data_IF_094942937867
#
_entry.id   IF_094942937867
#
_cell.length_a   1.000
_cell.length_b   1.000
_cell.length_c   1.000
_cell.angle_alpha   90.00
_cell.angle_beta   90.00
_cell.angle_gamma   90.00
#
_symmetry.space_group_name_H-M   'P 1'
#
loop_
_entity.id
_entity.type
_entity.pdbx_description
1 polymer ?
#
# COMPACT_ATOMS: atom_id res chain seq x y z
N UNK A 1 9.33 -33.64 46.45
CA UNK A 1 9.53 -33.80 45.18
C UNK A 1 8.17 -33.33 44.40
N UNK A 2 7.10 -33.80 44.51
CA UNK A 2 6.32 -33.31 43.93
C UNK A 2 5.74 -31.74 43.47
N UNK A 3 6.09 -30.74 44.28
CA UNK A 3 5.96 -29.14 44.50
C UNK A 3 6.97 -28.17 43.29
N UNK A 4 8.32 -28.75 43.53
CA UNK A 4 9.25 -29.11 42.35
C UNK A 4 8.74 -29.14 40.91
N UNK A 5 8.49 -30.04 40.75
CA UNK A 5 8.37 -30.79 39.51
C UNK A 5 6.71 -30.11 39.24
N UNK A 6 5.68 -29.99 39.53
CA UNK A 6 4.39 -28.77 39.49
C UNK A 6 5.20 -27.60 39.09
N UNK A 7 6.10 -26.90 39.56
CA UNK A 7 6.35 -25.40 39.40
C UNK A 7 6.89 -25.55 38.05
N UNK A 8 7.85 -26.45 37.60
CA UNK A 8 8.38 -26.42 36.20
C UNK A 8 7.74 -26.47 35.29
N UNK A 9 6.38 -27.58 35.25
CA UNK A 9 5.05 -27.34 34.31
C UNK A 9 4.56 -26.36 34.12
N UNK A 10 4.33 -25.98 35.33
CA UNK A 10 3.50 -23.75 35.03
C UNK A 10 4.03 -23.01 34.41
N UNK A 11 5.76 -23.12 35.11
CA UNK A 11 6.54 -22.30 34.13
C UNK A 11 6.85 -22.57 32.83
N UNK A 12 6.82 -23.63 32.19
CA UNK A 12 6.88 -24.65 30.36
C UNK A 12 5.89 -23.84 30.07
N UNK A 13 4.70 -24.24 30.53
CA UNK A 13 2.83 -23.18 30.00
C UNK A 13 2.93 -22.14 29.66
N UNK A 14 3.04 -21.58 30.88
CA UNK A 14 3.63 -19.99 30.80
C UNK A 14 4.20 -19.62 29.28
N UNK A 15 5.31 -19.90 29.20
CA UNK A 15 6.51 -19.66 27.95
C UNK A 15 5.66 -20.04 26.56
N UNK A 16 5.15 -21.33 26.47
CA UNK A 16 4.29 -21.69 25.60
C UNK A 16 3.59 -20.74 24.86
N UNK A 17 2.52 -20.75 26.27
CA UNK A 17 1.26 -19.90 26.13
C UNK A 17 1.80 -18.08 25.20
N UNK A 18 2.56 -17.84 25.49
CA UNK A 18 3.39 -16.43 25.30
C UNK A 18 3.88 -16.52 23.61
N UNK A 19 4.78 -17.71 23.14
CA UNK A 19 5.01 -17.86 22.52
C UNK A 19 3.94 -18.08 21.38
N UNK A 20 3.10 -18.51 21.50
CA UNK A 20 1.73 -18.56 20.65
C UNK A 20 1.13 -17.29 20.27
N UNK A 21 1.23 -16.19 21.27
CA UNK A 21 0.56 -14.85 21.00
C UNK A 21 1.43 -14.37 20.23
N UNK A 22 2.45 -14.25 20.75
CA UNK A 22 3.46 -13.54 19.75
C UNK A 22 3.49 -13.96 18.34
N UNK A 23 3.47 -15.19 17.86
CA UNK A 23 3.52 -16.15 16.59
C UNK A 23 2.52 -15.59 15.80
N UNK A 24 1.63 -15.39 16.47
CA UNK A 24 0.04 -15.09 15.64
C UNK A 24 1.02 -13.55 15.05
N UNK A 25 0.80 -12.63 16.17
CA UNK A 25 1.24 -11.35 15.91
C UNK A 25 2.25 -10.59 14.67
N UNK A 26 3.10 -11.76 15.37
CA UNK A 26 4.08 -12.08 13.58
C UNK A 26 3.50 -12.00 12.19
N UNK A 27 2.79 -13.20 11.97
CA UNK A 27 2.38 -13.61 11.42
C UNK A 27 1.36 -12.46 10.23
N UNK A 28 0.40 -11.59 11.57
CA UNK A 28 -0.35 -10.46 10.82
C UNK A 28 0.46 -9.53 10.67
N UNK A 29 1.62 -9.05 11.43
CA UNK A 29 2.77 -8.37 11.00
C UNK A 29 3.29 -8.46 9.45
N UNK A 30 3.52 -9.26 9.59
CA UNK A 30 4.47 -10.47 8.00
C UNK A 30 3.13 -9.54 6.76
N UNK A 31 1.80 -9.70 6.61
CA UNK A 31 1.18 -10.02 6.16
C UNK A 31 1.14 -9.27 5.75
N UNK A 32 1.03 -8.39 6.71
CA UNK A 32 0.82 -6.33 6.73
C UNK A 32 1.42 -5.80 5.70
N UNK A 33 2.63 -6.02 6.20
CA UNK A 33 3.68 -5.28 5.48
C UNK A 33 4.20 -6.00 4.43
N UNK A 34 4.04 -7.27 3.81
CA UNK A 34 3.65 -7.49 2.28
C UNK A 34 2.89 -6.78 1.55
N UNK A 35 1.43 -6.50 2.20
CA UNK A 35 0.46 -5.69 1.44
C UNK A 35 0.73 -4.20 1.11
N UNK A 36 1.62 -3.00 2.20
CA UNK A 36 2.11 -2.09 2.25
C UNK A 36 3.40 -1.96 0.87
N UNK A 37 4.34 -3.32 0.66
CA UNK A 37 5.11 -3.60 -0.06
C UNK A 37 4.73 -3.56 -1.60
N UNK A 38 3.51 -4.52 -1.72
CA UNK A 38 2.72 -4.03 -2.89
C UNK A 38 2.15 -3.27 -3.51
N UNK A 39 1.29 -2.46 -2.76
CA UNK A 39 0.39 -1.53 -2.58
C UNK A 39 1.63 -0.29 -3.39
N UNK A 40 2.71 -0.10 -3.12
CA UNK A 40 3.36 1.02 -3.14
C UNK A 40 3.96 0.60 -4.66
N UNK A 41 4.45 -0.76 -5.04
CA UNK A 41 4.83 -1.27 -5.76
C UNK A 41 3.70 -1.25 -7.20
N UNK A 42 2.58 -1.09 -7.04
CA UNK A 42 1.59 -0.69 -7.64
C UNK A 42 1.23 0.71 -7.94
N UNK A 43 1.27 1.41 -7.09
CA UNK A 43 1.62 2.86 -7.42
C UNK A 43 2.83 3.19 -8.50
N UNK A 44 3.86 2.25 -8.01
CA UNK A 44 4.91 3.01 -8.68
C UNK A 44 4.84 2.66 -10.38
N UNK A 45 4.09 1.40 -10.36
CA UNK A 45 4.14 1.07 -11.99
C UNK A 45 2.76 1.82 -12.51
N UNK A 46 1.65 2.62 -11.61
CA UNK A 46 0.78 3.92 -11.87
C UNK A 46 1.55 5.05 -12.51
N UNK A 47 2.45 4.94 -11.81
CA UNK A 47 2.97 6.70 -12.12
C UNK A 47 4.31 6.17 -12.99
N UNK A 48 4.96 4.77 -13.55
CA UNK A 48 5.62 5.17 -14.56
C UNK A 48 4.56 4.76 -16.03
N UNK A 49 3.78 4.47 -15.98
CA UNK A 49 2.77 4.56 -16.61
C UNK A 49 2.01 6.14 -17.31
N UNK A 50 1.82 7.16 -15.95
CA UNK A 50 1.01 8.33 -15.78
C UNK A 50 1.93 8.99 -16.40
N UNK A 51 3.32 9.27 -16.46
CA UNK A 51 4.45 9.96 -16.84
C UNK A 51 4.84 9.32 -18.49
N UNK A 52 4.63 8.20 -18.98
CA UNK A 52 4.38 7.64 -20.51
C UNK A 52 3.37 8.12 -20.66
N UNK A 53 2.27 8.39 -20.30
CA UNK A 53 0.50 9.12 -20.85
C UNK A 53 1.21 10.64 -20.79
N UNK A 54 1.49 10.88 -20.06
CA UNK A 54 1.82 12.33 -20.16
C UNK A 54 2.54 12.94 -21.00
N UNK A 55 3.70 12.29 -21.49
CA UNK A 55 4.75 12.19 -22.65
C UNK A 55 4.06 12.43 -23.92
N UNK A 56 3.26 11.36 -24.10
CA UNK A 56 2.55 11.12 -25.76
C UNK A 56 1.44 12.20 -25.53
N UNK A 57 1.17 12.59 -26.82
CA UNK A 57 0.65 13.57 -27.76
C UNK A 57 -0.88 13.31 -27.40
N UNK A 58 -1.66 13.98 -27.44
CA UNK A 58 -3.17 14.14 -27.21
C UNK A 58 -3.78 13.48 -28.55
N UNK A 59 -3.26 13.73 -29.59
CA UNK A 59 -3.44 12.95 -30.91
C UNK A 59 -3.72 11.44 -30.96
N UNK A 60 -2.82 11.26 -30.12
CA UNK A 60 -2.34 9.27 -29.98
C UNK A 60 -3.28 9.00 -28.44
N UNK A 61 -3.70 9.58 -28.21
CA UNK A 61 -4.85 9.22 -26.48
C UNK A 61 -3.97 9.56 -25.40
N UNK A 62 -2.94 10.03 -25.27
CA UNK A 62 -1.85 10.68 -24.25
C UNK A 62 -1.97 11.79 -23.96
N UNK A 63 -1.63 12.52 -22.41
CA UNK A 63 -1.65 13.85 -21.70
C UNK A 63 -1.52 15.46 -22.49
N UNK A 64 -0.70 15.05 -23.43
CA UNK A 64 0.12 16.29 -23.97
C UNK A 64 0.60 17.17 -23.24
N UNK A 65 1.28 16.43 -22.40
CA UNK A 65 2.34 17.02 -21.29
C UNK A 65 1.49 17.83 -20.48
N UNK A 66 0.03 17.21 -20.11
CA UNK A 66 -1.09 18.22 -18.86
C UNK A 66 -0.97 16.57 -17.81
N UNK A 67 -1.35 16.02 -16.62
CA UNK A 67 -1.89 15.34 -15.95
C UNK A 67 -3.33 15.69 -15.89
N UNK A 68 -3.78 16.84 -16.08
CA UNK A 68 -5.28 17.25 -15.90
C UNK A 68 -6.44 16.25 -15.95
N UNK A 69 -6.64 15.66 -17.09
CA UNK A 69 -6.99 14.58 -17.81
C UNK A 69 -6.97 12.99 -17.74
N UNK A 70 -6.10 12.97 -16.95
CA UNK A 70 -5.82 11.75 -16.42
C UNK A 70 -6.96 10.71 -15.79
N UNK A 71 -7.11 9.83 -16.47
CA UNK A 71 -7.73 8.83 -15.82
C UNK A 71 -7.30 7.06 -15.84
N UNK A 72 -7.91 6.36 -14.88
CA UNK A 72 -7.33 4.63 -14.71
C UNK A 72 -7.14 4.12 -16.39
N UNK A 73 -8.55 5.02 -17.06
CA UNK A 73 -8.62 3.82 -18.26
C UNK A 73 -7.80 4.63 -19.11
N UNK A 74 -7.67 5.67 -19.12
CA UNK A 74 -6.51 6.57 -20.41
C UNK A 74 -5.14 5.63 -19.46
N UNK A 75 -4.78 5.10 -19.09
CA UNK A 75 -3.36 3.88 -18.36
C UNK A 75 -3.96 3.01 -18.71
N UNK A 76 -4.58 1.90 -19.13
CA UNK A 76 -5.09 1.11 -19.38
C UNK A 76 -5.34 -0.14 -18.41
N UNK A 77 -6.21 0.81 -17.22
CA UNK A 77 -6.86 0.10 -16.00
C UNK A 77 -8.28 0.19 -16.09
N UNK A 78 -8.79 -1.08 -15.57
CA UNK A 78 -10.34 -1.47 -15.93
C UNK A 78 -11.23 -0.76 -14.69
N UNK A 79 -10.31 -0.50 -13.87
CA UNK A 79 -11.38 -0.05 -12.35
C UNK A 79 -9.73 0.04 -11.64
N UNK A 80 -10.12 1.38 -10.62
CA UNK A 80 -9.54 1.67 -9.38
C UNK A 80 -9.13 0.54 -8.30
N UNK A 81 -9.77 -0.56 -8.53
CA UNK A 81 -9.12 -1.48 -7.63
C UNK A 81 -8.54 -2.34 -8.27
N UNK A 82 -7.50 -2.32 -7.23
CA UNK A 82 -5.98 -3.98 -7.93
C UNK A 82 -6.19 -5.04 -6.73
N UNK A 83 -4.91 -6.09 -6.64
CA UNK A 83 -5.84 -7.10 -5.57
C UNK A 83 -5.66 -6.77 -4.98
N UNK A 84 -4.41 -5.89 -4.29
CA UNK A 84 -3.32 -5.65 -3.06
C UNK A 84 -4.72 -4.04 -2.53
N UNK A 85 -5.76 -3.82 -2.97
CA UNK A 85 -6.07 -2.38 -2.36
C UNK A 85 -6.96 -1.62 -3.54
N UNK A 86 -7.23 -0.57 -2.91
CA UNK A 86 -7.94 0.69 -4.32
C UNK A 86 -7.27 1.65 -4.26
N UNK A 87 -7.14 2.34 -5.53
CA UNK A 87 -6.09 3.59 -5.73
C UNK A 87 -7.47 4.85 -5.80
N UNK A 88 -7.16 6.15 -6.15
CA UNK A 88 -7.71 7.02 -6.41
C UNK A 88 -6.67 7.95 -6.67
N UNK A 89 -7.50 8.93 -7.68
CA UNK A 89 -6.40 10.63 -7.63
C UNK A 89 -7.01 11.62 -7.19
N UNK A 90 -5.70 12.51 -6.29
CA UNK A 90 -6.36 13.07 -5.58
C UNK A 90 -5.86 15.02 -7.08
N UNK A 91 -5.64 15.83 -5.95
CA UNK A 91 -5.65 17.19 -6.71
C UNK A 91 -4.59 16.61 -8.24
N UNK A 92 -5.51 17.10 -9.56
CA UNK A 92 -4.62 17.13 -10.78
C UNK A 92 -4.66 18.11 -11.09
N UNK A 93 -3.25 18.52 -12.05
CA UNK A 93 -2.89 19.74 -12.45
C UNK A 93 -1.70 19.80 -13.97
N UNK A 94 -1.66 20.81 -14.68
CA UNK A 94 -0.73 20.43 -15.85
C UNK A 94 0.40 19.24 -15.24
N UNK A 95 1.25 19.61 -14.51
CA UNK A 95 2.41 19.15 -14.31
C UNK A 95 2.96 18.01 -13.05
N UNK A 96 1.24 18.25 -11.88
CA UNK A 96 1.46 16.84 -10.94
C UNK A 96 0.32 16.27 -10.87
N UNK A 97 0.37 15.17 -9.92
CA UNK A 97 -1.34 14.91 -9.65
C UNK A 97 -0.66 13.96 -8.55
N UNK A 98 -1.47 13.66 -7.74
CA UNK A 98 -1.72 13.10 -6.21
C UNK A 98 -1.98 11.74 -6.07
N UNK A 99 -1.45 10.62 -6.65
CA UNK A 99 -2.15 9.44 -6.30
C UNK A 99 -2.12 8.95 -4.68
N UNK A 100 -3.52 8.10 -4.52
CA UNK A 100 -3.65 7.61 -2.93
C UNK A 100 -4.13 6.40 -3.03
N UNK A 101 -3.46 5.33 -2.57
CA UNK A 101 -3.56 4.30 -2.29
C UNK A 101 -4.10 3.61 -0.74
N UNK A 102 -5.19 2.86 -1.00
CA UNK A 102 -5.39 1.81 0.57
C UNK A 102 -5.33 0.51 0.36
N UNK A 103 -4.40 0.12 1.22
CA UNK A 103 -4.55 -1.13 1.64
C UNK A 103 -5.76 -2.02 1.51
N UNK A 104 -5.25 -3.50 1.18
CA UNK A 104 -6.89 -4.30 1.73
C UNK A 104 -6.75 -4.86 3.31
N UNK A 105 -5.07 -5.06 3.61
CA UNK A 105 -4.84 -5.17 5.23
C UNK A 105 -5.25 -4.40 5.95
N UNK A 106 -5.82 -4.60 6.89
CA UNK A 106 -6.47 -3.82 7.91
C UNK A 106 -5.47 -4.21 9.03
N UNK A 107 -4.48 -3.02 9.32
CA UNK A 107 -3.30 -2.71 10.97
C UNK A 107 -4.14 -3.54 11.84
N UNK A 108 -2.99 -3.54 12.95
CA UNK A 108 -3.54 -4.51 13.93
C UNK A 108 -4.58 -3.04 15.15
N UNK A 109 -4.87 -1.99 14.86
CA UNK A 109 -5.14 -1.13 15.20
C UNK A 109 -6.54 -0.82 14.86
N UNK A 110 -6.76 -1.72 13.94
CA UNK A 110 -8.40 -1.27 13.06
C UNK A 110 -8.23 -0.20 11.65
N UNK A 111 -7.17 0.55 11.74
CA UNK A 111 -7.21 1.41 10.67
C UNK A 111 -6.35 0.60 9.80
N UNK A 112 -6.60 0.76 8.21
CA UNK A 112 -6.15 0.52 6.77
C UNK A 112 -5.33 1.71 6.76
N UNK A 113 -3.95 0.88 6.15
CA UNK A 113 -2.83 1.52 5.75
C UNK A 113 -3.06 2.56 4.56
N UNK A 114 -2.95 4.00 4.71
CA UNK A 114 -2.92 4.80 3.46
C UNK A 114 -1.61 6.07 3.35
N UNK A 115 -1.68 5.28 1.74
CA UNK A 115 0.00 5.72 1.56
C UNK A 115 -0.81 7.01 0.26
N UNK A 116 -0.08 8.00 0.09
CA UNK A 116 0.43 9.19 -1.07
C UNK A 116 1.41 9.28 -1.66
N UNK A 117 1.23 9.54 -3.04
CA UNK A 117 2.51 9.92 -3.65
C UNK A 117 2.30 11.31 -4.86
N UNK A 118 2.85 12.04 -4.82
CA UNK A 118 3.14 13.11 -6.07
C UNK A 118 3.40 12.47 -7.02
N UNK A 119 2.76 12.56 -8.25
CA UNK A 119 3.54 12.46 -9.97
C UNK A 119 3.87 13.73 -10.41
N UNK A 120 5.47 13.67 -10.57
CA UNK A 120 5.63 14.27 -11.75
C UNK A 120 5.84 13.87 -12.81
N UNK A 121 6.48 14.66 -13.86
CA UNK A 121 6.24 14.43 -15.35
C UNK A 121 7.85 13.20 -15.73
N UNK A 122 8.78 13.43 -14.48
CA UNK A 122 9.88 13.18 -14.44
C UNK A 122 10.10 12.39 -13.21
N UNK A 123 9.69 12.28 -12.13
CA UNK A 123 9.72 11.83 -10.73
C UNK A 123 8.47 11.87 -9.98
N UNK A 124 8.75 11.01 -9.00
CA UNK A 124 7.62 10.43 -8.00
C UNK A 124 8.15 10.86 -6.60
N UNK A 125 7.20 11.43 -5.76
CA UNK A 125 7.76 11.85 -4.31
C UNK A 125 8.02 10.41 -3.71
N UNK A 126 8.90 10.74 -2.32
CA UNK A 126 8.54 9.86 -1.70
C UNK A 126 7.18 9.29 -0.90
N UNK A 127 7.09 8.12 -0.38
CA UNK A 127 5.27 7.82 -0.08
C UNK A 127 5.32 8.15 1.32
N UNK A 128 4.21 9.04 1.04
CA UNK A 128 3.64 9.68 2.59
C UNK A 128 2.69 8.64 3.01
N UNK A 129 2.65 8.40 4.33
CA UNK A 129 1.73 7.56 4.90
C UNK A 129 1.18 8.25 5.75
N UNK A 130 -0.38 7.87 5.16
CA UNK A 130 -1.20 8.42 6.42
C UNK A 130 -1.92 7.52 7.18
N UNK A 131 -1.89 7.35 8.72
CA UNK A 131 -2.21 7.14 9.72
C UNK A 131 -4.00 7.09 10.01
N UNK A 132 -4.96 7.00 9.46
CA UNK A 132 -6.26 7.02 9.39
C UNK A 132 -7.22 6.25 10.38
#
# INVERSE_FOLDING_TARGET
MGTQQLLLIVLGVIIVGIAIVVGIQMFGQSALEANKNAIVQDVMTLAAKAQQWYRKPTVLGGGGRSFENISFAALGYKDSTTENGRMWFGTKSTNQFVIYAKGKEIGADGDTIQVHFTVYPDSVSSPTWDHQ
#
